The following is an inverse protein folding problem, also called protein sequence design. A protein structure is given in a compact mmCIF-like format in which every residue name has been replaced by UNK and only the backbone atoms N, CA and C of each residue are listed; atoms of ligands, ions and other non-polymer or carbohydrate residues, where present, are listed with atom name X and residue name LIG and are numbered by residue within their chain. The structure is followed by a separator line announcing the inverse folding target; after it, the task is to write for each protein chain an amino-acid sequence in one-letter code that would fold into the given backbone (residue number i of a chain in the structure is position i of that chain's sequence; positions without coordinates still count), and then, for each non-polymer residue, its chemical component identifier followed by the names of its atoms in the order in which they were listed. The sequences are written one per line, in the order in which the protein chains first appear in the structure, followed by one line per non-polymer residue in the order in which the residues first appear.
data_IF_909334132411
#
_entry.id   IF_909334132411
#
_cell.length_a   1.000
_cell.length_b   1.000
_cell.length_c   1.000
_cell.angle_alpha   90.00
_cell.angle_beta   90.00
_cell.angle_gamma   90.00
#
_symmetry.space_group_name_H-M   'P 1'
#
loop_
_entity.id
_entity.type
_entity.pdbx_description
1 polymer ?
#
# COMPACT_ATOMS: atom_id res chain seq x y z
N UNK A 1 -35.91 -9.27 -7.46
CA UNK A 1 -34.51 -9.06 -7.62
C UNK A 1 -34.25 -7.62 -8.54
N UNK A 2 -34.26 -6.16 -7.77
CA UNK A 2 -34.37 -5.42 -8.49
C UNK A 2 -32.93 -3.90 -8.29
N UNK A 3 -31.78 -5.01 -8.13
CA UNK A 3 -30.46 -4.14 -7.95
C UNK A 3 -29.63 -3.73 -9.51
N UNK A 4 -30.20 -4.62 -10.50
CA UNK A 4 -28.91 -4.45 -11.72
C UNK A 4 -29.50 -3.16 -11.92
N UNK A 5 -30.72 -2.60 -12.19
CA UNK A 5 -31.18 -1.89 -12.86
C UNK A 5 -30.66 -0.37 -12.79
N UNK A 6 -30.00 -0.43 -11.36
CA UNK A 6 -29.37 1.26 -11.42
C UNK A 6 -28.17 1.40 -11.31
N UNK A 7 -27.46 0.33 -11.92
CA UNK A 7 -25.94 -0.10 -12.63
C UNK A 7 -25.85 0.73 -14.09
N UNK A 8 -26.52 0.38 -15.01
CA UNK A 8 -26.49 0.23 -16.25
C UNK A 8 -27.96 1.74 -16.52
N UNK A 9 -28.37 2.69 -16.01
CA UNK A 9 -29.36 3.36 -15.66
C UNK A 9 -28.24 4.65 -16.10
N UNK A 10 -27.44 5.27 -17.24
CA UNK A 10 -26.80 6.32 -16.89
C UNK A 10 -28.09 7.99 -16.57
N UNK A 11 -27.56 8.42 -15.64
CA UNK A 11 -28.10 9.02 -15.87
C UNK A 11 -27.69 10.75 -16.69
N UNK A 12 -27.50 10.59 -17.67
CA UNK A 12 -27.22 11.82 -18.50
C UNK A 12 -27.94 13.05 -18.02
N UNK A 13 -27.46 13.83 -17.79
CA UNK A 13 -28.14 15.21 -17.77
C UNK A 13 -28.38 15.89 -19.15
N UNK A 14 -27.37 15.76 -20.12
CA UNK A 14 -27.69 15.90 -21.49
C UNK A 14 -28.27 14.58 -22.37
N UNK A 15 -28.92 14.98 -23.15
CA UNK A 15 -29.65 14.18 -24.14
C UNK A 15 -29.63 14.10 -25.32
N UNK A 16 -28.55 15.28 -25.57
CA UNK A 16 -27.73 15.10 -27.13
C UNK A 16 -26.53 14.20 -26.78
N UNK A 17 -26.27 13.56 -26.05
CA UNK A 17 -25.07 12.39 -25.19
C UNK A 17 -26.11 10.80 -25.40
N UNK A 18 -27.41 10.85 -25.32
CA UNK A 18 -27.98 9.90 -24.47
C UNK A 18 -28.00 8.91 -25.92
N UNK A 19 -28.45 9.05 -27.27
CA UNK A 19 -28.92 8.12 -28.01
C UNK A 19 -27.26 7.77 -29.04
N UNK A 20 -26.31 8.58 -29.29
CA UNK A 20 -25.06 8.29 -29.88
C UNK A 20 -24.37 7.92 -28.94
N UNK A 21 -24.21 8.04 -27.56
CA UNK A 21 -23.28 7.66 -26.52
C UNK A 21 -23.98 6.30 -26.45
N UNK A 22 -25.39 5.83 -25.64
CA UNK A 22 -26.10 4.57 -25.83
C UNK A 22 -25.28 4.01 -26.58
N UNK A 23 -25.95 4.28 -28.10
CA UNK A 23 -25.33 2.83 -29.20
C UNK A 23 -24.00 2.81 -29.02
N UNK A 24 -23.31 3.65 -28.86
CA UNK A 24 -21.71 3.54 -28.83
C UNK A 24 -21.41 2.35 -27.52
N UNK A 25 -22.22 2.45 -25.77
CA UNK A 25 -22.24 1.56 -25.17
C UNK A 25 -22.79 0.32 -25.38
N UNK A 26 -23.68 0.46 -26.43
CA UNK A 26 -24.31 -0.90 -26.58
C UNK A 26 -23.51 -1.57 -27.15
N UNK A 27 -23.29 -2.96 -26.03
CA UNK A 27 -22.35 -3.77 -26.45
C UNK A 27 -20.94 -3.48 -25.89
N UNK A 28 -20.66 -2.40 -25.69
CA UNK A 28 -19.23 -2.24 -25.34
C UNK A 28 -19.05 -2.97 -24.07
N UNK A 29 -18.62 -3.92 -24.10
CA UNK A 29 -17.64 -4.70 -22.76
C UNK A 29 -16.84 -3.78 -22.25
N UNK A 30 -17.41 -2.91 -21.39
CA UNK A 30 -15.88 -2.44 -20.56
C UNK A 30 -15.17 -3.50 -19.66
N UNK A 31 -13.83 -3.70 -20.25
CA UNK A 31 -13.00 -4.79 -20.46
C UNK A 31 -13.17 -5.90 -18.98
N UNK A 32 -13.67 -7.18 -19.39
CA UNK A 32 -13.55 -8.00 -18.56
C UNK A 32 -14.12 -7.92 -16.71
N UNK A 33 -15.69 -8.56 -17.34
CA UNK A 33 -16.39 -9.06 -15.79
C UNK A 33 -15.48 -10.11 -15.35
N UNK A 34 -14.45 -10.87 -16.23
CA UNK A 34 -13.73 -11.69 -15.83
C UNK A 34 -13.05 -11.72 -16.22
N UNK A 35 -11.22 -11.35 -15.87
CA UNK A 35 -9.94 -11.06 -16.66
C UNK A 35 -9.00 -11.51 -15.75
N UNK A 36 -8.16 -12.28 -16.10
CA UNK A 36 -6.84 -12.06 -14.61
C UNK A 36 -5.62 -10.90 -15.32
N UNK A 37 -5.56 -10.51 -14.06
CA UNK A 37 -4.34 -9.38 -13.57
C UNK A 37 -2.91 -9.53 -14.25
N UNK A 38 -2.88 -10.35 -14.71
CA UNK A 38 -1.67 -10.80 -15.33
C UNK A 38 -0.80 -10.18 -16.89
N UNK A 39 -1.79 -9.14 -17.21
CA UNK A 39 -1.84 -8.09 -18.60
C UNK A 39 -0.49 -7.27 -18.18
N UNK A 40 0.08 -6.46 -18.93
CA UNK A 40 0.71 -5.58 -18.90
C UNK A 40 -0.37 -4.08 -18.64
N UNK A 41 -0.03 -3.20 -17.42
CA UNK A 41 -0.99 -2.11 -17.24
C UNK A 41 -1.17 -1.44 -18.45
N UNK A 42 -2.52 -1.19 -18.73
CA UNK A 42 -2.83 -0.34 -19.88
C UNK A 42 -2.70 1.25 -19.17
N UNK A 43 -2.80 1.57 -18.49
CA UNK A 43 -2.98 2.86 -17.66
C UNK A 43 -2.33 2.73 -16.48
N UNK A 44 -1.58 3.87 -16.08
CA UNK A 44 -0.36 4.37 -15.34
C UNK A 44 -0.49 5.37 -14.56
N UNK A 45 -0.48 6.07 -13.58
CA UNK A 45 -0.94 7.20 -13.21
C UNK A 45 0.66 7.42 -12.55
N UNK A 46 1.50 8.48 -13.52
CA UNK A 46 2.95 8.96 -13.94
C UNK A 46 3.00 9.55 -12.16
N UNK A 47 3.45 9.59 -11.09
CA UNK A 47 3.96 9.85 -9.58
C UNK A 47 3.15 9.48 -8.75
N UNK A 48 2.31 8.77 -8.84
CA UNK A 48 1.67 8.38 -7.58
C UNK A 48 2.17 7.26 -7.09
N UNK A 49 2.40 6.69 -7.63
CA UNK A 49 2.98 4.66 -7.46
C UNK A 49 4.07 5.16 -6.41
N UNK A 50 4.76 6.31 -6.15
CA UNK A 50 5.79 6.21 -5.51
C UNK A 50 5.57 5.83 -3.85
N UNK A 51 4.17 6.23 -3.26
CA UNK A 51 3.17 6.10 -2.34
C UNK A 51 3.38 4.19 -2.17
N UNK A 52 3.31 3.62 -3.46
CA UNK A 52 2.56 2.58 -3.04
C UNK A 52 3.82 1.70 -3.53
N UNK A 53 5.10 1.57 -3.48
CA UNK A 53 6.41 1.17 -4.10
C UNK A 53 6.95 0.40 -2.63
N UNK A 54 6.49 1.19 -1.67
CA UNK A 54 6.62 -0.02 -0.11
C UNK A 54 6.17 -1.18 -0.57
N UNK A 55 4.39 -1.23 -0.57
CA UNK A 55 3.91 -2.03 -0.80
C UNK A 55 3.90 -3.21 -1.76
N UNK A 56 4.55 -2.65 -3.22
CA UNK A 56 4.87 -3.34 -4.01
C UNK A 56 5.98 -4.25 -3.45
N UNK A 57 7.05 -4.17 -2.67
CA UNK A 57 7.82 -4.53 -1.98
C UNK A 57 7.31 -5.76 -0.78
N UNK A 58 6.32 -5.27 0.02
CA UNK A 58 5.65 -6.24 0.78
C UNK A 58 4.85 -7.47 0.35
N UNK A 59 4.48 -7.25 -1.10
CA UNK A 59 3.68 -7.83 -1.72
C UNK A 59 4.62 -9.25 -2.41
N UNK A 60 5.49 -8.43 -2.79
CA UNK A 60 6.97 -9.60 -2.97
C UNK A 60 7.35 -10.26 -1.52
N UNK A 61 7.33 -10.15 -0.83
CA UNK A 61 7.64 -10.80 0.59
C UNK A 61 8.80 -10.05 0.90
N UNK A 62 9.68 -8.90 0.51
CA UNK A 62 9.97 -8.85 1.00
C UNK A 62 10.59 -7.19 1.69
N UNK A 63 11.02 -6.87 2.61
CA UNK A 63 11.03 -5.65 3.63
C UNK A 63 11.39 -4.22 2.81
N UNK A 64 10.39 -3.18 2.88
CA UNK A 64 10.45 -2.00 2.09
C UNK A 64 11.45 -1.40 2.05
N UNK A 65 12.63 -1.58 3.38
CA UNK A 65 13.75 -0.39 3.69
C UNK A 65 14.94 -1.02 3.68
N UNK A 66 15.05 -2.33 3.84
CA UNK A 66 15.99 -3.17 4.03
C UNK A 66 16.61 -4.48 2.50
N UNK A 67 15.56 -4.55 2.17
CA UNK A 67 15.67 -5.50 0.76
C UNK A 67 15.68 -6.48 1.45
N UNK A 68 15.93 -7.08 2.51
CA UNK A 68 15.59 -8.68 3.07
C UNK A 68 13.88 -9.27 3.06
N UNK A 69 14.10 -10.50 2.82
CA UNK A 69 13.04 -11.17 3.08
C UNK A 69 12.03 -11.11 3.88
N UNK A 70 11.06 -10.89 3.88
CA UNK A 70 10.28 -10.91 5.50
C UNK A 70 9.81 -11.80 6.09
N UNK A 71 10.50 -11.91 7.53
CA UNK A 71 9.55 -13.31 8.14
C UNK A 71 8.69 -12.84 9.31
N UNK A 72 7.61 -13.07 8.80
CA UNK A 72 6.12 -12.97 9.98
C UNK A 72 6.05 -14.28 10.57
N UNK A 73 7.03 -13.87 11.73
CA UNK A 73 6.76 -14.93 12.79
C UNK A 73 6.29 -14.53 14.43
N UNK A 74 6.37 -13.02 14.79
CA UNK A 74 5.60 -12.24 15.71
C UNK A 74 4.49 -12.90 16.15
N UNK A 75 3.94 -13.03 17.47
CA UNK A 75 2.79 -12.90 17.85
C UNK A 75 1.97 -11.49 17.83
N UNK A 76 0.84 -11.80 17.27
CA UNK A 76 -0.29 -10.28 17.23
C UNK A 76 0.02 -9.81 18.52
N UNK A 77 0.33 -8.22 18.45
CA UNK A 77 0.33 -7.31 19.04
C UNK A 77 -0.81 -6.38 19.68
N UNK A 78 -1.34 -5.73 20.90
CA UNK A 78 -2.39 -4.86 20.36
C UNK A 78 -1.83 -3.49 19.57
N UNK A 79 -3.40 -3.48 19.07
CA UNK A 79 -2.84 -2.18 18.46
C UNK A 79 -2.50 -0.68 18.75
N UNK A 80 -2.80 -0.63 20.01
CA UNK A 80 -2.77 0.71 20.84
C UNK A 80 -1.33 0.75 21.12
N UNK A 81 -0.25 -0.51 21.06
CA UNK A 81 1.24 -0.35 21.37
C UNK A 81 1.61 0.03 20.28
N UNK A 82 1.25 -0.24 19.03
CA UNK A 82 1.80 -0.30 17.40
C UNK A 82 1.57 1.26 17.47
N UNK A 83 0.18 1.91 17.72
CA UNK A 83 -0.13 3.19 17.32
C UNK A 83 0.75 4.32 18.40
N UNK A 84 1.37 3.47 19.90
CA UNK A 84 1.96 4.15 20.53
C UNK A 84 3.25 4.65 19.74
N UNK A 85 3.93 4.03 18.72
CA UNK A 85 5.59 3.93 18.40
C UNK A 85 5.41 4.97 17.01
N UNK A 86 3.80 5.69 16.79
CA UNK A 86 3.79 6.40 16.02
C UNK A 86 4.24 5.42 14.12
N UNK A 87 3.35 4.72 13.68
CA UNK A 87 3.64 4.43 12.61
C UNK A 87 3.54 4.93 10.96
N UNK A 88 4.01 5.01 10.35
CA UNK A 88 3.26 5.40 9.40
C UNK A 88 2.69 4.58 8.36
N UNK A 89 1.32 4.87 7.67
CA UNK A 89 0.59 4.11 7.23
C UNK A 89 1.28 4.18 5.36
N UNK A 90 1.43 3.06 4.96
CA UNK A 90 2.40 2.47 3.08
C UNK A 90 0.84 2.33 2.77
N UNK A 91 -0.47 1.99 3.12
CA UNK A 91 -1.68 1.57 2.59
C UNK A 91 -2.19 -0.08 2.94
N UNK A 92 -2.99 -0.25 2.44
CA UNK A 92 -3.69 -1.72 2.83
C UNK A 92 -3.26 -2.02 3.69
N UNK A 93 -3.78 -1.53 4.80
CA UNK A 93 -3.55 -1.73 6.31
C UNK A 93 -2.06 -2.21 6.73
N UNK A 94 -1.13 -2.17 5.91
CA UNK A 94 0.57 -2.11 6.34
C UNK A 94 0.67 -0.61 7.02
N UNK A 95 1.63 -0.73 7.86
CA UNK A 95 2.56 0.37 8.59
C UNK A 95 3.60 0.17 8.62
N UNK A 96 4.60 0.85 8.40
CA UNK A 96 5.99 1.43 9.01
C UNK A 96 6.48 1.63 10.07
N UNK A 97 7.04 0.66 11.02
CA UNK A 97 7.70 1.45 12.26
C UNK A 97 8.56 2.32 12.15
N UNK A 98 9.09 3.25 13.08
CA UNK A 98 9.91 3.74 12.62
C UNK A 98 11.42 3.08 13.47
N UNK A 99 12.56 3.47 12.30
CA UNK A 99 13.82 2.67 13.01
C UNK A 99 14.08 2.35 14.66
N UNK A 100 14.66 1.38 15.08
CA UNK A 100 15.06 0.92 16.38
C UNK A 100 16.15 2.12 16.10
N UNK A 101 16.51 2.41 17.47
CA UNK A 101 17.54 3.35 18.29
C UNK A 101 18.87 2.59 18.11
N UNK A 102 19.50 3.08 17.58
CA UNK A 102 20.58 2.27 17.60
C UNK A 102 21.11 2.23 19.13
N UNK A 103 21.87 0.72 19.65
CA UNK A 103 22.90 0.91 20.92
C UNK A 103 23.23 1.92 20.83
N UNK A 104 23.54 2.37 22.52
CA UNK A 104 24.25 3.65 22.45
C UNK A 104 25.77 3.28 22.28
N UNK A 105 26.60 4.44 21.67
CA UNK A 105 28.23 3.87 21.08
C UNK A 105 28.81 3.71 22.56
N UNK A 106 29.59 2.29 22.70
CA UNK A 106 30.25 1.73 23.48
C UNK A 106 30.21 2.36 25.41
N UNK A 107 30.65 1.09 25.97
CA UNK A 107 30.75 1.70 27.33
C UNK A 107 31.84 2.49 27.28
N UNK A 108 31.63 3.79 27.99
CA UNK A 108 32.44 4.76 28.36
C UNK A 108 33.39 3.92 29.61
N UNK A 109 34.46 3.56 28.95
CA UNK A 109 35.25 2.88 29.93
C UNK A 109 36.66 3.68 30.49
N UNK A 110 36.50 4.61 31.82
CA UNK A 110 37.29 5.62 32.09
C UNK A 110 39.13 4.99 32.10
N UNK A 111 39.72 5.69 31.24
CA UNK A 111 41.53 4.89 31.51
C UNK A 111 42.04 4.82 32.76
N UNK A 112 41.23 5.37 33.71
CA UNK A 112 41.88 5.78 34.77
C UNK A 112 41.91 4.94 36.06
N UNK A 113 42.16 3.68 35.84
CA UNK A 113 42.07 2.98 36.86
C UNK A 113 43.78 2.47 37.07
N UNK A 114 44.51 2.95 36.28
CA UNK A 114 46.31 2.67 36.51
C UNK A 114 47.12 3.78 37.35
N UNK A 115 46.15 5.10 37.75
CA UNK A 115 47.46 6.31 38.43
C UNK A 115 46.41 5.96 39.69
N UNK A 116 46.63 5.47 40.84
CA UNK A 116 46.44 5.64 42.50
C UNK A 116 47.78 5.23 42.79
N UNK A 117 48.53 6.16 43.53
CA UNK A 117 49.73 6.31 44.28
C UNK A 117 49.62 5.88 45.46
#
# INVERSE_FOLDING_TARGET
MHWIKYVTKASFRDITWDEPLANALYGFHNGCFAGTWDGSPKWKLTGTDKKFNALLKVREGIHPVSGKPIKWNKEPIPWALVEAQNPVDIGSGYYLLPPIRPPPSGRRQPTNLIELP
#
